data_IF_531816020174
#
_entry.id   IF_531816020174
#
_cell.length_a   1.000
_cell.length_b   1.000
_cell.length_c   1.000
_cell.angle_alpha   90.00
_cell.angle_beta   90.00
_cell.angle_gamma   90.00
#
_symmetry.space_group_name_H-M   'P 1'
#
loop_
_entity.id
_entity.type
_entity.pdbx_description
1 polymer ?
#
# COMPACT_ATOMS: atom_id res chain seq x y z
N UNK A 1 21.04 9.60 5.84
CA UNK A 1 20.00 8.82 6.25
C UNK A 1 19.61 7.64 6.77
N UNK A 2 18.41 7.79 7.76
CA UNK A 2 18.24 6.57 8.75
C UNK A 2 17.07 5.64 8.48
N UNK A 3 17.30 4.68 8.73
CA UNK A 3 15.96 4.41 8.56
C UNK A 3 15.74 2.47 9.08
N UNK A 4 14.83 2.87 10.04
CA UNK A 4 14.78 2.02 11.24
C UNK A 4 13.65 1.30 11.51
N UNK A 5 12.57 1.10 10.41
CA UNK A 5 11.58 0.49 10.86
C UNK A 5 11.94 -1.39 10.31
N UNK A 6 12.98 -1.81 10.61
CA UNK A 6 13.16 -3.27 10.06
C UNK A 6 13.43 -3.85 8.14
N UNK A 7 13.07 -2.53 7.62
CA UNK A 7 12.66 -3.02 6.34
C UNK A 7 13.96 -3.43 5.45
N UNK A 8 14.89 -3.28 6.04
CA UNK A 8 16.08 -3.18 5.53
C UNK A 8 17.38 -3.94 6.56
N UNK A 9 16.81 -4.71 7.47
CA UNK A 9 17.61 -5.78 8.31
C UNK A 9 18.10 -7.15 6.97
N UNK A 10 19.38 -7.61 7.51
CA UNK A 10 19.04 -8.87 6.54
C UNK A 10 19.73 -8.95 5.21
N UNK A 11 19.78 -7.72 4.59
CA UNK A 11 20.39 -7.10 2.74
C UNK A 11 21.15 -7.69 2.61
N UNK A 12 21.22 -8.67 1.59
CA UNK A 12 22.14 -8.42 0.37
C UNK A 12 21.05 -8.09 -0.93
N UNK A 13 21.91 -7.04 -1.49
CA UNK A 13 21.73 -7.06 -2.76
C UNK A 13 21.51 -7.52 -4.07
N UNK A 14 20.33 -7.88 -4.27
CA UNK A 14 20.64 -8.94 -6.10
C UNK A 14 21.78 -8.60 -6.84
N UNK A 15 22.09 -9.21 -7.82
CA UNK A 15 23.22 -9.05 -8.73
C UNK A 15 22.44 -8.21 -9.70
N UNK A 16 23.13 -7.20 -10.49
CA UNK A 16 22.69 -6.55 -11.28
C UNK A 16 23.13 -6.88 -12.60
N UNK A 17 22.51 -6.61 -13.83
CA UNK A 17 22.97 -6.29 -14.96
C UNK A 17 22.83 -5.10 -15.60
N UNK A 18 23.31 -5.15 -16.56
CA UNK A 18 23.36 -3.84 -17.32
C UNK A 18 21.84 -3.61 -17.96
N UNK A 19 20.88 -4.20 -17.65
CA UNK A 19 19.59 -4.32 -18.26
C UNK A 19 18.68 -3.60 -17.27
N UNK A 20 18.97 -4.55 -16.00
CA UNK A 20 18.25 -3.90 -15.11
C UNK A 20 19.19 -2.79 -14.31
N UNK A 21 19.99 -2.59 -14.53
CA UNK A 21 20.44 -0.80 -14.36
C UNK A 21 19.54 -0.13 -14.80
N UNK A 22 19.61 -0.41 -16.52
CA UNK A 22 19.04 0.67 -17.12
C UNK A 22 17.21 0.99 -17.02
N UNK A 23 16.62 -0.20 -16.47
CA UNK A 23 15.48 -0.46 -15.80
C UNK A 23 15.33 0.57 -14.47
N UNK A 24 15.85 0.50 -13.59
CA UNK A 24 15.97 1.09 -12.77
C UNK A 24 16.39 2.54 -12.67
N UNK A 25 17.11 3.12 -13.94
CA UNK A 25 17.12 4.27 -14.17
C UNK A 25 16.34 5.06 -14.66
N UNK A 26 14.96 4.00 -15.63
CA UNK A 26 14.06 4.15 -16.24
C UNK A 26 12.93 4.95 -15.07
N UNK A 27 12.58 3.64 -13.92
CA UNK A 27 12.33 3.94 -13.08
C UNK A 27 12.09 5.01 -12.34
N UNK A 28 13.57 5.52 -12.23
CA UNK A 28 13.80 7.01 -11.24
C UNK A 28 13.58 8.30 -11.94
N UNK A 29 13.46 7.86 -12.93
CA UNK A 29 12.83 8.92 -14.03
C UNK A 29 10.93 9.18 -13.93
N UNK A 30 10.42 8.68 -12.76
CA UNK A 30 8.72 8.42 -12.68
C UNK A 30 9.07 9.46 -11.34
N UNK A 31 8.02 10.35 -11.36
CA UNK A 31 7.25 11.18 -10.12
C UNK A 31 6.53 9.99 -9.47
N UNK A 32 7.56 9.68 -8.18
CA UNK A 32 6.74 8.41 -7.18
C UNK A 32 6.14 9.08 -6.10
N UNK A 33 5.62 10.45 -6.10
CA UNK A 33 5.32 10.96 -4.94
C UNK A 33 3.70 10.61 -5.39
N UNK A 34 3.28 10.86 -6.76
CA UNK A 34 1.70 10.44 -7.16
C UNK A 34 1.55 9.13 -7.26
N UNK A 35 2.47 8.15 -6.20
CA UNK A 35 1.87 6.93 -6.41
C UNK A 35 0.51 6.56 -6.00
N UNK A 36 -0.23 5.58 -6.86
CA UNK A 36 -1.74 5.47 -6.08
C UNK A 36 -1.62 4.51 -5.81
N UNK A 37 -1.66 4.46 -4.43
CA UNK A 37 -2.01 2.71 -3.63
C UNK A 37 -2.67 1.84 -4.12
N UNK A 38 -3.52 2.02 -5.11
CA UNK A 38 -4.31 0.99 -6.08
C UNK A 38 -3.40 0.28 -7.05
N UNK A 39 -2.10 0.69 -7.20
CA UNK A 39 -1.31 -0.10 -8.01
C UNK A 39 -0.38 -0.88 -6.77
N UNK A 40 -0.29 -0.80 -6.28
CA UNK A 40 -0.04 -2.01 -4.76
C UNK A 40 -1.04 -3.14 -5.38
N UNK A 41 -1.74 -2.98 -4.84
CA UNK A 41 -2.71 -4.53 -5.44
C UNK A 41 -2.67 -4.93 -6.61
N UNK A 42 -2.08 -4.10 -7.81
CA UNK A 42 -2.47 -5.08 -9.12
C UNK A 42 -0.99 -5.36 -9.12
N UNK A 43 0.31 -4.60 -9.06
CA UNK A 43 1.58 -5.52 -8.90
C UNK A 43 1.64 -6.85 -8.42
N UNK A 44 1.25 -6.95 -7.03
CA UNK A 44 1.31 -7.70 -5.60
C UNK A 44 0.66 -9.09 -6.66
N UNK A 45 -0.54 -8.58 -7.53
CA UNK A 45 -1.09 -9.97 -7.76
C UNK A 45 -0.36 -10.05 -9.26
N UNK A 46 0.60 -9.11 -10.01
CA UNK A 46 1.20 -9.94 -10.98
C UNK A 46 2.35 -10.65 -10.66
N UNK A 47 2.73 -10.49 -9.47
CA UNK A 47 3.77 -10.86 -9.10
C UNK A 47 3.85 -11.86 -8.23
N UNK A 48 2.75 -12.28 -7.86
CA UNK A 48 2.29 -14.06 -6.80
C UNK A 48 1.90 -14.82 -8.47
N UNK A 49 2.59 -16.06 -8.24
CA UNK A 49 2.75 -16.98 -9.33
C UNK A 49 0.62 -17.59 -9.06
N UNK A 50 0.49 -17.04 -10.75
CA UNK A 50 -1.09 -17.27 -10.81
C UNK A 50 -1.49 -18.83 -10.55
N UNK A 51 -1.04 -19.67 -10.32
CA UNK A 51 -1.46 -21.28 -9.74
C UNK A 51 -1.19 -21.09 -8.28
N UNK A 52 -0.73 -20.29 -7.41
CA UNK A 52 -0.84 -20.13 -6.22
C UNK A 52 -2.57 -18.98 -6.08
N UNK A 53 -3.02 -18.51 -7.05
CA UNK A 53 -3.68 -17.04 -6.74
C UNK A 53 -5.16 -17.58 -6.08
N UNK A 54 -5.68 -19.02 -6.76
CA UNK A 54 -6.56 -19.48 -6.72
C UNK A 54 -6.91 -20.33 -5.33
N UNK A 55 -5.80 -20.53 -5.20
CA UNK A 55 -5.81 -21.21 -3.93
C UNK A 55 -6.18 -20.69 -2.61
N UNK A 56 -5.47 -19.50 -2.38
CA UNK A 56 -5.53 -18.65 -0.91
C UNK A 56 -6.30 -18.02 -1.29
N UNK A 57 -7.22 -17.17 -2.34
CA UNK A 57 -8.42 -16.23 -2.36
C UNK A 57 -7.99 -15.21 -2.28
N UNK A 58 -6.64 -14.34 -2.70
CA UNK A 58 -6.05 -13.14 -2.46
C UNK A 58 -6.57 -12.20 -3.71
N UNK A 59 -7.15 -11.73 -3.25
CA UNK A 59 -7.93 -10.53 -4.40
C UNK A 59 -7.47 -9.43 -3.81
N UNK A 60 -6.91 -8.27 -4.44
CA UNK A 60 -7.14 -6.97 -4.38
C UNK A 60 -8.34 -6.50 -3.85
N UNK A 61 -9.00 -5.97 -2.86
CA UNK A 61 -9.68 -4.94 -2.21
C UNK A 61 -9.82 -4.56 -2.85
N UNK A 62 -9.94 -3.36 -3.65
CA UNK A 62 -10.42 -1.32 -3.43
C UNK A 62 -10.71 -0.59 -2.35
N UNK A 63 -9.60 0.13 -2.55
CA UNK A 63 -9.88 1.47 -1.28
C UNK A 63 -11.60 2.07 -1.31
N UNK A 64 -12.28 2.13 -2.55
CA UNK A 64 -13.62 2.10 -2.70
C UNK A 64 -14.40 1.09 -1.88
N UNK A 65 -13.71 -0.36 -1.60
CA UNK A 65 -14.38 -1.59 -1.29
C UNK A 65 -14.69 -1.48 0.47
N UNK A 66 -12.96 -1.51 0.69
CA UNK A 66 -12.52 -1.22 2.08
C UNK A 66 -13.80 -0.15 2.54
N UNK A 67 -13.65 1.30 2.00
CA UNK A 67 -14.32 2.34 2.44
C UNK A 67 -15.82 2.01 3.06
N UNK A 68 -16.32 1.21 1.81
CA UNK A 68 -17.83 0.54 2.91
C UNK A 68 -18.24 -0.35 3.41
N UNK A 69 -16.88 -0.55 4.35
CA UNK A 69 -17.06 -1.50 5.89
C UNK A 69 -16.34 -0.18 6.75
N UNK A 70 -15.11 0.52 6.42
CA UNK A 70 -14.66 1.20 7.19
C UNK A 70 -14.94 2.50 7.58
N UNK A 71 -16.13 3.21 7.05
CA UNK A 71 -16.74 4.30 7.11
C UNK A 71 -17.85 4.12 8.02
N UNK A 72 -18.86 3.26 8.03
CA UNK A 72 -20.22 2.95 8.80
C UNK A 72 -19.80 2.51 10.30
N UNK A 73 -18.68 1.52 9.96
CA UNK A 73 -18.15 0.64 11.35
C UNK A 73 -17.22 1.76 12.44
N UNK A 74 -16.31 2.70 11.43
CA UNK A 74 -15.71 3.32 12.72
C UNK A 74 -14.98 4.33 12.02
N UNK A 75 -15.47 5.09 11.19
CA UNK A 75 -15.11 6.85 10.80
C UNK A 75 -15.98 7.29 11.05
N UNK A 76 -17.68 6.85 10.66
CA UNK A 76 -18.86 7.88 11.33
C UNK A 76 -18.80 7.52 12.88
N UNK A 77 -18.44 6.74 13.34
CA UNK A 77 -18.86 6.31 15.30
C UNK A 77 -17.93 7.51 15.65
N UNK A 78 -16.48 7.14 15.55
CA UNK A 78 -15.80 7.98 15.96
C UNK A 78 -15.62 9.67 15.16
N UNK A 79 -16.32 10.03 14.59
CA UNK A 79 -16.55 11.35 14.36
C UNK A 79 -17.43 12.04 14.56
N UNK A 80 -18.76 11.17 14.96
CA UNK A 80 -19.87 11.61 15.64
C UNK A 80 -19.60 11.42 16.78
N UNK A 81 -18.61 10.59 17.98
CA UNK A 81 -18.33 11.42 19.18
C UNK A 81 -17.34 12.10 19.64
N UNK A 82 -16.13 12.72 18.26
CA UNK A 82 -15.44 13.63 17.72
C UNK A 82 -16.86 15.08 18.44
N UNK A 83 -18.31 15.13 17.49
CA UNK A 83 -18.43 16.21 17.11
C UNK A 83 -19.33 16.38 18.62
N UNK A 84 -19.38 15.50 19.38
CA UNK A 84 -20.07 15.39 20.23
C UNK A 84 -19.19 16.22 21.40
N UNK A 85 -18.28 15.88 21.45
CA UNK A 85 -17.02 15.90 23.03
C UNK A 85 -16.76 17.63 22.41
N UNK A 86 -16.89 18.18 21.32
CA UNK A 86 -16.32 19.70 20.67
C UNK A 86 -17.74 19.99 21.34
N UNK A 87 -18.85 19.78 21.42
CA UNK A 87 -20.37 20.74 21.43
C UNK A 87 -20.14 21.02 23.21
N UNK A 88 -19.82 19.93 24.18
CA UNK A 88 -19.64 19.79 25.81
C UNK A 88 -18.45 21.00 26.29
N UNK A 89 -17.49 21.29 25.26
CA UNK A 89 -16.60 22.18 26.22
C UNK A 89 -16.48 23.74 25.57
N UNK A 90 -17.48 24.24 25.20
CA UNK A 90 -18.23 25.64 25.05
C UNK A 90 -19.32 26.25 25.90
#
# INVERSE_FOLDING_TARGET
>A
MHFNGGLFDGRRALPLDEGDIGLLIAADSLDWSLIDPTIFGTLFERFLDPKKWAQIGAHYTDADKIGRIIDPVILRPLRGQWSVGEGEGG
#
